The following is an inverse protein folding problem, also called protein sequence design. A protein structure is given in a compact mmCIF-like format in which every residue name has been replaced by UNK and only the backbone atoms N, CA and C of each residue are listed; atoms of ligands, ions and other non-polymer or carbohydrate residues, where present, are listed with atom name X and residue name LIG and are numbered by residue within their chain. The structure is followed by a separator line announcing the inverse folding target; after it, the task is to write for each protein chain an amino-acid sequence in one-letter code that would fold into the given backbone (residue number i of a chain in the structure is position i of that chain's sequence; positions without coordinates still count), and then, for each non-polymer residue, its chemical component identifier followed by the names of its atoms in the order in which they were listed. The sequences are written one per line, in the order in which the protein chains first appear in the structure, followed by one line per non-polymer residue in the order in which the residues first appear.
data_IF_429561915405
#
_entry.id   IF_429561915405
#
_cell.length_a   1.000
_cell.length_b   1.000
_cell.length_c   1.000
_cell.angle_alpha   90.00
_cell.angle_beta   90.00
_cell.angle_gamma   90.00
#
_symmetry.space_group_name_H-M   'P 1'
#
loop_
_entity.id
_entity.type
_entity.pdbx_description
1 polymer ?
#
# COMPACT_ATOMS: atom_id res chain seq x y z
N UNK A 1 -12.51 10.60 16.28
CA UNK A 1 -12.20 9.72 14.83
C UNK A 1 -11.49 9.40 14.59
N UNK A 2 -11.47 8.20 13.54
CA UNK A 2 -11.32 6.84 13.53
C UNK A 2 -10.31 7.10 12.48
N UNK A 3 -8.89 7.18 12.25
CA UNK A 3 -8.22 7.26 11.08
C UNK A 3 -7.70 5.46 10.86
N UNK A 4 -7.43 5.72 9.53
CA UNK A 4 -7.22 4.64 8.43
C UNK A 4 -6.48 5.04 7.13
N UNK A 5 -4.98 4.65 7.24
CA UNK A 5 -4.24 4.16 5.87
C UNK A 5 -4.46 2.86 5.20
N UNK A 6 -4.48 3.03 3.72
CA UNK A 6 -5.04 2.65 2.37
C UNK A 6 -4.09 2.67 1.59
N UNK A 7 -3.25 1.65 1.17
CA UNK A 7 -2.10 1.88 0.12
C UNK A 7 -2.94 1.58 -1.13
N UNK A 8 -3.09 2.31 -2.02
CA UNK A 8 -3.87 2.20 -3.14
C UNK A 8 -5.33 2.11 -3.35
N UNK A 9 -5.89 3.18 -3.15
CA UNK A 9 -7.78 3.57 -3.49
C UNK A 9 -7.95 3.71 -5.20
N UNK A 10 -8.63 2.76 -5.15
CA UNK A 10 -9.84 3.00 -6.42
C UNK A 10 -10.54 4.23 -5.71
N UNK A 11 -10.74 5.26 -6.32
CA UNK A 11 -11.96 6.00 -6.04
C UNK A 11 -13.06 6.41 -7.36
N UNK A 12 -13.95 5.95 -6.60
CA UNK A 12 -15.38 6.39 -7.50
C UNK A 12 -16.34 6.80 -6.67
N UNK A 13 -16.47 8.11 -6.71
CA UNK A 13 -17.66 9.12 -6.15
C UNK A 13 -17.35 9.19 -4.55
N UNK A 14 -16.45 9.77 -4.10
CA UNK A 14 -16.52 10.60 -3.02
C UNK A 14 -16.81 9.87 -1.59
N UNK A 15 -16.16 10.43 -0.61
CA UNK A 15 -16.50 9.95 1.43
C UNK A 15 -16.62 8.60 1.52
N UNK A 16 -15.87 7.91 2.07
CA UNK A 16 -15.96 6.67 2.85
C UNK A 16 -16.10 6.69 4.08
N UNK A 17 -16.93 6.45 4.98
CA UNK A 17 -17.09 6.09 6.12
C UNK A 17 -17.13 4.38 6.36
N UNK A 18 -16.22 3.94 6.89
CA UNK A 18 -15.98 2.59 6.83
C UNK A 18 -15.94 2.19 8.07
N UNK A 19 -17.23 1.06 8.35
CA UNK A 19 -17.17 0.10 9.32
C UNK A 19 -15.48 -0.45 9.31
N UNK A 20 -15.60 -1.33 10.79
CA UNK A 20 -14.50 -1.76 10.76
C UNK A 20 -14.69 -3.46 10.26
N UNK A 21 -15.70 -3.89 10.07
CA UNK A 21 -16.69 -4.45 9.03
C UNK A 21 -15.89 -4.75 7.59
N UNK A 22 -15.98 -3.59 7.05
CA UNK A 22 -15.52 -3.47 5.60
C UNK A 22 -14.63 -3.61 5.25
N UNK A 23 -13.32 -4.54 6.03
CA UNK A 23 -12.00 -4.59 5.50
C UNK A 23 -12.27 -6.31 4.65
N UNK A 24 -13.46 -7.04 5.30
CA UNK A 24 -13.96 -8.10 4.03
C UNK A 24 -14.03 -8.23 3.14
N UNK A 25 -14.33 -7.34 2.53
CA UNK A 25 -14.57 -7.10 0.80
C UNK A 25 -13.77 -6.23 0.00
N UNK A 26 -11.74 -6.18 0.98
CA UNK A 26 -10.76 -5.43 0.51
C UNK A 26 -9.81 -6.22 -0.09
N UNK A 27 -9.32 -6.19 -1.38
CA UNK A 27 -8.77 -7.05 -2.39
C UNK A 27 -7.18 -6.49 -1.37
N UNK A 28 -6.08 -7.50 -1.07
CA UNK A 28 -4.84 -7.15 -0.75
C UNK A 28 -4.05 -6.94 -2.20
N UNK A 29 -4.44 -7.05 -3.10
CA UNK A 29 -3.60 -6.91 -4.61
C UNK A 29 -4.58 -6.06 -5.68
N UNK A 30 -3.79 -5.76 -6.73
CA UNK A 30 -5.22 -5.32 -7.66
C UNK A 30 -4.90 -6.33 -8.99
N UNK A 31 -5.47 -6.85 -10.21
CA UNK A 31 -4.80 -7.27 -11.20
C UNK A 31 -6.08 -6.81 -12.45
N UNK A 32 -5.13 -5.88 -13.72
CA UNK A 32 -6.67 -5.86 -14.58
C UNK A 32 -5.55 -6.78 -15.82
N UNK A 33 -6.49 -7.28 -16.77
CA UNK A 33 -5.84 -7.61 -17.35
C UNK A 33 -6.98 -7.70 -19.13
N UNK A 34 -6.23 -6.95 -19.75
CA UNK A 34 -7.36 -6.91 -21.01
C UNK A 34 -8.19 -5.55 -20.96
N UNK A 35 -7.91 -4.20 -19.99
CA UNK A 35 -8.81 -2.93 -19.86
C UNK A 35 -9.86 -4.31 -18.49
N UNK A 36 -10.10 -5.59 -18.42
CA UNK A 36 -11.07 -6.15 -17.16
C UNK A 36 -10.11 -6.07 -15.93
N UNK A 37 -11.11 -6.06 -14.88
CA UNK A 37 -10.88 -6.15 -13.40
C UNK A 37 -10.57 -7.55 -12.72
N UNK A 38 -9.78 -8.11 -12.58
CA UNK A 38 -9.55 -9.26 -12.03
C UNK A 38 -9.86 -9.14 -10.88
N UNK A 39 -11.08 -8.72 -9.78
CA UNK A 39 -10.93 -8.08 -8.24
C UNK A 39 -11.40 -9.43 -7.96
N UNK A 40 -12.22 -10.20 -8.67
CA UNK A 40 -13.22 -11.83 -8.36
C UNK A 40 -12.60 -13.18 -8.92
N UNK A 41 -12.89 -13.98 -8.61
CA UNK A 41 -12.96 -14.84 -9.58
C UNK A 41 -11.94 -15.71 -9.35
N UNK A 42 -10.73 -14.92 -8.03
CA UNK A 42 -9.60 -16.06 -7.85
C UNK A 42 -9.82 -17.40 -6.88
N UNK A 43 -9.72 -18.79 -7.44
CA UNK A 43 -9.46 -20.01 -6.58
C UNK A 43 -8.52 -19.89 -6.14
N UNK A 44 -8.71 -20.74 -4.87
CA UNK A 44 -7.06 -20.94 -4.10
C UNK A 44 -6.53 -22.10 -4.58
N UNK A 45 -5.11 -22.26 -4.74
CA UNK A 45 -4.60 -23.51 -5.50
C UNK A 45 -3.41 -24.30 -4.43
N UNK A 46 -2.67 -23.16 -3.89
CA UNK A 46 -1.75 -23.79 -3.34
C UNK A 46 -1.39 -22.87 -1.95
N UNK A 47 -0.72 -22.90 -1.08
CA UNK A 47 -0.33 -22.31 -0.06
C UNK A 47 1.40 -23.13 0.66
N UNK A 48 2.37 -22.40 0.59
CA UNK A 48 3.50 -22.81 0.54
C UNK A 48 4.22 -21.46 1.57
N UNK A 49 5.03 -21.85 2.61
CA UNK A 49 5.90 -21.20 3.42
C UNK A 49 7.45 -21.92 3.79
N UNK A 50 8.38 -20.85 3.41
CA UNK A 50 9.74 -21.52 3.79
C UNK A 50 10.04 -20.56 4.89
N UNK A 51 11.10 -21.17 5.44
CA UNK A 51 12.41 -20.01 6.41
C UNK A 51 13.72 -20.51 6.36
N UNK A 52 14.72 -19.04 6.13
CA UNK A 52 15.44 -19.24 5.72
C UNK A 52 16.41 -19.08 6.78
N UNK A 53 18.03 -19.64 6.84
CA UNK A 53 18.91 -20.00 8.00
C UNK A 53 18.81 -18.54 8.62
N UNK A 54 18.32 -17.39 8.40
CA UNK A 54 18.19 -15.82 8.79
C UNK A 54 17.17 -15.60 9.74
N UNK A 55 16.11 -16.83 9.99
CA UNK A 55 14.95 -17.03 10.03
C UNK A 55 13.90 -15.42 9.48
N UNK A 56 14.25 -15.36 8.32
CA UNK A 56 13.72 -14.74 7.66
C UNK A 56 11.98 -15.61 7.15
N UNK A 57 10.74 -15.32 6.80
CA UNK A 57 9.95 -15.91 6.15
C UNK A 57 9.41 -16.00 5.25
N UNK A 58 8.97 -16.54 4.11
CA UNK A 58 8.06 -16.43 2.96
C UNK A 58 7.05 -16.97 2.57
N UNK A 59 6.33 -16.37 2.15
CA UNK A 59 5.01 -17.39 2.20
C UNK A 59 4.47 -16.89 0.43
N UNK A 60 4.27 -17.90 -0.18
CA UNK A 60 3.55 -17.92 -1.62
C UNK A 60 2.58 -18.43 -1.58
N UNK A 61 1.63 -17.71 -1.51
CA UNK A 61 -0.13 -18.00 -2.25
C UNK A 61 -0.27 -18.38 -3.92
N UNK A 62 -0.44 -19.17 -3.92
CA UNK A 62 -1.08 -19.30 -4.88
C UNK A 62 -2.43 -19.56 -5.92
N UNK A 63 -2.93 -18.73 -6.28
CA UNK A 63 -4.03 -18.44 -7.58
C UNK A 63 -4.30 -18.90 -8.86
N UNK A 64 -5.73 -19.32 -8.75
CA UNK A 64 -6.03 -19.73 -10.23
C UNK A 64 -7.14 -18.59 -10.56
N UNK A 65 -7.34 -18.23 -11.94
CA UNK A 65 -8.55 -17.26 -11.83
C UNK A 65 -9.65 -18.28 -12.69
N UNK A 66 -10.72 -17.90 -12.04
CA UNK A 66 -11.80 -19.28 -12.39
C UNK A 66 -12.56 -18.90 -14.12
N UNK A 67 -12.39 -17.99 -14.74
CA UNK A 67 -12.53 -17.67 -16.02
C UNK A 67 -11.75 -16.99 -17.32
N UNK A 68 -10.40 -16.43 -16.44
CA UNK A 68 -9.41 -16.46 -17.50
C UNK A 68 -8.21 -17.32 -17.20
N UNK A 69 -7.45 -17.63 -18.03
CA UNK A 69 -6.42 -18.54 -17.99
C UNK A 69 -5.04 -18.01 -17.26
N UNK A 70 -5.35 -17.47 -16.47
CA UNK A 70 -4.08 -17.23 -15.68
C UNK A 70 -3.99 -17.82 -14.64
N UNK A 71 -3.00 -17.61 -13.83
CA UNK A 71 -2.60 -18.14 -12.51
C UNK A 71 -1.86 -17.05 -11.84
N UNK A 72 -1.60 -16.40 -10.63
CA UNK A 72 -1.07 -15.88 -10.21
C UNK A 72 -0.54 -16.62 -8.50
N UNK A 73 0.74 -15.54 -8.91
CA UNK A 73 1.28 -16.34 -7.22
C UNK A 73 1.48 -14.88 -6.21
N UNK A 74 1.47 -14.82 -5.12
CA UNK A 74 1.25 -13.80 -4.63
C UNK A 74 2.32 -14.09 -3.34
N UNK A 75 3.98 -13.32 -3.44
CA UNK A 75 4.97 -13.55 -2.22
C UNK A 75 4.93 -12.92 -1.32
N UNK A 76 5.34 -13.01 -0.42
CA UNK A 76 5.22 -12.17 0.82
C UNK A 76 6.57 -12.90 1.92
N UNK A 77 7.72 -11.70 1.58
CA UNK A 77 8.90 -12.06 2.87
C UNK A 77 8.56 -10.97 3.65
N UNK A 78 8.80 -11.74 5.02
CA UNK A 78 8.62 -11.26 6.20
C UNK A 78 10.37 -11.05 6.69
N UNK A 79 11.11 -10.49 6.39
CA UNK A 79 12.70 -10.07 6.71
C UNK A 79 12.51 -9.65 8.53
N UNK A 80 13.53 -9.60 8.95
CA UNK A 80 13.44 -9.27 10.71
C UNK A 80 13.53 -7.98 10.61
N UNK A 81 13.39 -7.12 11.40
CA UNK A 81 13.41 -5.59 11.96
C UNK A 81 12.22 -4.72 11.27
N UNK A 82 11.14 -5.81 11.10
CA UNK A 82 9.98 -5.14 10.88
C UNK A 82 9.88 -4.65 9.24
N UNK A 83 10.44 -5.13 8.59
CA UNK A 83 10.06 -5.20 6.53
C UNK A 83 9.48 -6.55 6.74
N UNK A 84 9.00 -5.82 5.18
CA UNK A 84 8.01 -6.96 4.13
C UNK A 84 8.52 -6.40 3.13
N UNK A 85 8.37 -7.81 1.55
CA UNK A 85 8.45 -7.57 1.04
C UNK A 85 7.50 -8.53 0.33
N UNK A 86 6.75 -7.93 -0.70
CA UNK A 86 5.98 -8.59 -1.73
C UNK A 86 5.70 -8.46 -3.21
N UNK A 87 5.61 -9.37 -3.55
CA UNK A 87 6.38 -9.17 -5.47
C UNK A 87 4.74 -10.44 -5.70
N UNK A 88 4.34 -9.75 -7.12
CA UNK A 88 3.33 -10.74 -7.81
C UNK A 88 4.21 -11.81 -8.61
N UNK A 89 3.86 -12.74 -9.40
CA UNK A 89 4.35 -13.52 -10.56
C UNK A 89 2.66 -13.64 -11.37
N UNK A 90 2.31 -13.38 -12.48
CA UNK A 90 1.39 -13.59 -13.22
C UNK A 90 1.91 -14.64 -14.67
N UNK A 91 0.80 -15.90 -14.39
CA UNK A 91 1.54 -16.51 -15.81
C UNK A 91 -0.11 -16.50 -16.95
N UNK A 92 0.34 -16.91 -17.95
CA UNK A 92 -0.48 -16.71 -18.59
C UNK A 92 -1.20 -18.81 -18.97
N UNK A 93 -1.70 -19.10 -18.90
CA UNK A 93 -2.20 -20.27 -19.26
C UNK A 93 -2.48 -20.51 -20.67
N UNK A 94 -2.89 -20.03 -21.23
CA UNK A 94 -3.23 -20.18 -22.62
C UNK A 94 -2.20 -20.56 -23.51
N UNK A 95 -2.34 -20.84 -24.16
CA UNK A 95 -1.04 -21.10 -25.39
C UNK A 95 -1.20 -21.04 -26.77
N UNK A 96 -2.53 -20.15 -27.56
CA UNK A 96 -2.52 -19.67 -28.36
C UNK A 96 -3.24 -18.08 -28.11
N UNK A 97 -3.37 -17.72 -26.90
CA UNK A 97 -3.77 -16.09 -26.53
C UNK A 97 -2.86 -15.59 -26.15
N UNK A 98 -2.43 -14.63 -26.88
CA UNK A 98 -1.80 -13.51 -26.11
C UNK A 98 -2.91 -12.69 -25.29
N UNK A 99 -2.19 -12.09 -23.88
CA UNK A 99 -2.98 -11.18 -22.86
C UNK A 99 -2.21 -10.20 -22.20
N UNK A 100 -3.44 -9.00 -22.52
CA UNK A 100 -2.82 -7.85 -22.18
C UNK A 100 -2.37 -7.14 -20.28
N UNK A 101 -1.22 -7.31 -20.18
CA UNK A 101 -1.26 -6.71 -18.72
C UNK A 101 -1.11 -5.14 -18.33
N UNK A 102 -2.64 -4.51 -17.92
CA UNK A 102 -3.26 -3.57 -18.00
C UNK A 102 -3.02 -2.72 -16.82
N UNK A 103 -3.25 -3.22 -15.88
CA UNK A 103 -2.56 -2.97 -14.49
C UNK A 103 -2.18 -3.97 -13.21
N UNK A 104 -1.23 -3.44 -12.32
CA UNK A 104 -0.59 -4.81 -11.62
C UNK A 104 -0.75 -3.47 -10.01
N UNK A 105 -1.31 -3.96 -8.64
CA UNK A 105 -1.13 -3.20 -7.68
C UNK A 105 -0.60 -4.95 -6.55
N UNK A 106 0.25 -4.43 -6.53
CA UNK A 106 1.01 -5.92 -5.70
C UNK A 106 0.49 -5.74 -4.61
N UNK A 107 0.32 -4.86 -3.46
CA UNK A 107 -0.02 -4.16 -2.38
C UNK A 107 -1.38 -2.99 -2.74
N UNK A 108 -2.70 -3.44 -1.68
CA UNK A 108 -3.98 -2.88 -1.76
C UNK A 108 -4.42 -2.94 -0.51
N UNK A 109 -5.18 -1.91 -0.10
CA UNK A 109 -5.95 -2.12 1.17
C UNK A 109 -5.25 -1.29 2.59
N UNK A 110 -6.21 -2.31 3.44
CA UNK A 110 -5.61 -1.48 4.81
C UNK A 110 -4.36 -1.84 5.56
N UNK A 111 -3.29 -1.15 5.76
CA UNK A 111 -1.99 -1.33 6.25
C UNK A 111 -2.25 -1.21 7.64
N UNK A 112 -3.10 -0.45 8.40
CA UNK A 112 -2.71 0.45 9.63
C UNK A 112 -4.51 0.66 9.93
N UNK A 113 -5.17 -0.03 10.89
CA UNK A 113 -6.48 0.15 11.57
C UNK A 113 -6.11 0.46 13.16
N UNK A 114 -6.49 1.92 13.09
CA UNK A 114 -6.13 2.37 14.59
C UNK A 114 -7.54 2.17 14.93
N UNK A 115 -7.66 1.40 16.38
CA UNK A 115 -8.53 1.05 17.23
C UNK A 115 -8.88 1.15 18.44
N UNK A 116 -7.69 1.72 18.84
CA UNK A 116 -7.77 2.29 20.26
C UNK A 116 -8.02 3.89 20.21
N UNK A 117 -9.09 4.18 20.93
CA UNK A 117 -10.11 5.95 21.13
C UNK A 117 -8.79 6.41 20.75
N UNK A 118 -8.68 7.15 19.10
CA UNK A 118 -7.86 8.47 18.44
C UNK A 118 -8.43 9.64 19.15
N UNK A 119 -9.26 9.54 19.47
CA UNK A 119 -10.21 10.86 20.42
C UNK A 119 -9.45 10.61 21.96
N UNK A 120 -8.97 10.23 22.36
CA UNK A 120 -7.85 10.16 24.13
C UNK A 120 -6.61 10.37 23.46
N UNK A 121 -5.86 9.98 22.02
CA UNK A 121 -4.58 10.25 22.20
C UNK A 121 -4.86 11.74 21.25
N UNK A 122 -5.46 12.41 20.10
CA UNK A 122 -5.51 13.20 19.83
C UNK A 122 -6.19 14.71 20.80
N UNK A 123 -5.58 15.25 21.51
CA UNK A 123 -5.99 16.12 21.96
C UNK A 123 -6.85 17.40 21.21
N UNK A 124 -6.99 17.12 19.54
CA UNK A 124 -7.59 17.93 18.90
C UNK A 124 -7.86 17.22 18.05
N UNK A 125 -8.78 17.45 17.70
CA UNK A 125 -9.81 17.04 16.51
C UNK A 125 -9.83 17.49 15.11
N UNK A 126 -9.10 18.66 14.95
CA UNK A 126 -9.11 19.33 13.84
C UNK A 126 -7.42 18.93 12.98
N UNK A 127 -6.98 17.45 13.81
CA UNK A 127 -5.67 17.02 13.53
C UNK A 127 -6.04 16.23 12.76
N UNK A 128 -5.43 16.41 11.22
CA UNK A 128 -5.14 14.67 10.09
C UNK A 128 -4.59 13.33 10.89
N UNK A 129 -4.79 12.30 11.48
CA UNK A 129 -4.71 11.31 11.88
C UNK A 129 -3.27 10.79 11.55
N UNK A 130 -2.53 11.15 10.57
CA UNK A 130 -1.90 10.47 9.76
C UNK A 130 -1.55 11.87 9.13
N UNK A 131 0.45 11.75 9.05
CA UNK A 131 0.87 12.17 7.96
C UNK A 131 1.56 10.96 6.63
N UNK A 132 2.21 11.89 5.31
CA UNK A 132 3.13 11.28 4.87
C UNK A 132 4.19 12.06 4.50
N UNK A 133 5.41 11.43 4.29
CA UNK A 133 7.01 11.71 3.92
C UNK A 133 7.26 11.37 3.04
N UNK A 134 7.88 12.15 1.98
CA UNK A 134 8.10 11.74 0.57
C UNK A 134 9.04 12.89 0.45
N UNK A 135 9.86 12.75 -0.77
CA UNK A 135 10.68 13.46 -1.68
C UNK A 135 9.55 14.84 -2.21
N UNK A 136 9.68 15.92 -1.98
CA UNK A 136 8.28 16.63 -2.91
C UNK A 136 8.72 16.96 -3.96
N UNK A 137 9.95 17.43 -4.45
CA UNK A 137 10.77 17.73 -5.30
C UNK A 137 10.65 16.81 -6.81
N UNK A 138 10.23 17.11 -7.91
CA UNK A 138 10.27 16.47 -8.94
C UNK A 138 11.27 16.69 -10.53
N UNK A 139 12.00 17.87 -9.84
CA UNK A 139 12.86 18.78 -10.30
C UNK A 139 14.26 18.23 -10.11
N UNK A 140 15.27 18.43 -11.52
CA UNK A 140 16.31 17.96 -11.22
C UNK A 140 17.23 19.27 -10.41
N UNK A 141 18.15 18.82 -9.41
CA UNK A 141 19.05 20.10 -8.73
C UNK A 141 18.08 19.97 -7.49
N UNK A 142 17.06 19.42 -7.11
CA UNK A 142 16.22 19.46 -5.61
C UNK A 142 16.22 18.24 -4.98
N UNK A 143 16.90 17.00 -5.62
CA UNK A 143 16.66 15.34 -5.23
C UNK A 143 17.06 15.69 -3.56
N UNK A 144 16.40 14.66 -2.73
CA UNK A 144 16.33 14.63 -1.50
C UNK A 144 15.68 15.69 -1.06
N UNK A 145 14.66 16.46 -1.45
CA UNK A 145 13.72 17.36 -0.66
C UNK A 145 12.49 16.67 0.20
N UNK A 146 12.78 16.03 1.27
CA UNK A 146 12.33 15.41 2.12
C UNK A 146 10.46 16.48 2.65
N UNK A 147 9.48 16.15 2.52
CA UNK A 147 8.71 17.06 3.38
C UNK A 147 7.37 16.51 3.87
N UNK A 148 6.89 16.29 4.78
CA UNK A 148 5.27 15.83 5.09
C UNK A 148 4.08 16.67 4.75
N UNK A 149 3.62 15.93 4.32
CA UNK A 149 1.83 16.59 3.62
C UNK A 149 1.01 15.43 4.93
N UNK A 150 -0.03 16.35 5.44
CA UNK A 150 -0.69 16.08 6.05
C UNK A 150 -2.21 14.87 5.25
N UNK A 151 -2.28 13.55 5.39
CA UNK A 151 -3.67 13.15 4.71
C UNK A 151 -4.82 13.48 5.39
N UNK A 152 -6.04 14.10 4.16
CA UNK A 152 -7.20 15.09 4.86
C UNK A 152 -7.47 13.69 4.92
N UNK A 153 -8.74 13.77 6.36
CA UNK A 153 -9.83 13.44 6.76
C UNK A 153 -10.44 12.78 4.99
N UNK A 154 -11.26 11.47 4.53
CA UNK A 154 -11.75 11.06 3.53
C UNK A 154 -11.28 11.69 2.41
N UNK A 155 -10.09 11.67 2.40
CA UNK A 155 -8.95 12.15 0.92
C UNK A 155 -7.92 11.36 0.76
N UNK A 156 -7.51 10.56 -0.60
CA UNK A 156 -6.50 9.65 -0.48
C UNK A 156 -5.47 10.59 -1.18
N UNK A 157 -4.36 10.41 -1.12
CA UNK A 157 -3.02 11.19 -1.43
C UNK A 157 -2.29 10.50 -2.54
N UNK A 158 -2.13 10.81 -3.65
CA UNK A 158 -1.31 9.78 -5.02
C UNK A 158 -0.39 10.43 -5.23
N UNK A 159 1.09 9.64 -5.44
CA UNK A 159 2.25 9.87 -6.21
C UNK A 159 2.53 8.68 -7.40
N UNK A 160 2.88 9.61 -8.42
CA UNK A 160 3.66 8.18 -9.46
C UNK A 160 4.09 9.09 -10.43
N UNK A 161 4.79 8.70 -11.83
CA UNK A 161 5.83 8.71 -12.45
C UNK A 161 5.24 8.14 -13.51
N UNK A 162 5.15 9.17 -14.74
CA UNK A 162 4.46 8.56 -15.83
C UNK A 162 5.62 8.35 -17.22
N UNK A 163 7.14 8.86 -16.60
CA UNK A 163 8.34 9.67 -17.42
C UNK A 163 8.91 8.08 -18.00
N UNK A 164 8.54 6.86 -17.33
CA UNK A 164 9.35 5.89 -17.42
C UNK A 164 10.65 5.13 -16.71
N UNK A 165 10.66 6.36 -15.81
CA UNK A 165 11.81 6.62 -14.59
C UNK A 165 10.77 6.51 -13.69
N UNK A 166 11.55 6.62 -12.26
CA UNK A 166 10.96 6.64 -10.72
C UNK A 166 11.17 8.19 -10.62
N UNK A 167 12.00 9.02 -11.24
CA UNK A 167 11.83 10.61 -11.66
C UNK A 167 12.45 10.59 -9.71
N UNK A 168 12.60 12.29 -9.81
CA UNK A 168 13.36 12.95 -9.09
C UNK A 168 12.61 12.85 -7.45
N UNK A 169 11.55 12.24 -7.07
CA UNK A 169 10.79 11.81 -6.63
C UNK A 169 10.54 10.87 -5.61
N UNK A 170 11.39 9.79 -6.37
CA UNK A 170 11.74 8.09 -5.50
C UNK A 170 10.33 7.64 -5.61
N UNK A 171 9.73 6.41 -5.44
CA UNK A 171 9.17 5.49 -5.08
C UNK A 171 9.19 5.48 -3.63
N UNK A 172 8.87 5.83 -2.88
CA UNK A 172 9.17 5.53 -1.57
C UNK A 172 8.35 6.48 -0.35
N UNK A 173 7.90 6.71 0.49
CA UNK A 173 7.52 7.26 1.41
C UNK A 173 7.00 6.52 2.49
N UNK A 174 7.15 7.90 3.35
CA UNK A 174 6.85 7.08 4.85
C UNK A 174 5.63 7.49 5.51
N UNK A 175 4.70 6.73 6.26
CA UNK A 175 3.61 6.84 7.05
C UNK A 175 3.70 6.85 8.50
N UNK A 176 3.22 7.73 9.07
CA UNK A 176 3.36 8.16 10.52
C UNK A 176 2.29 8.91 10.99
N UNK A 177 1.61 7.80 12.52
CA UNK A 177 0.78 8.82 13.14
C UNK A 177 0.90 10.18 13.53
N UNK A 178 0.19 11.11 13.50
CA UNK A 178 0.66 12.69 13.77
C UNK A 178 0.85 12.55 15.30
N UNK A 179 0.50 12.18 16.38
CA UNK A 179 0.94 12.07 17.74
C UNK A 179 2.33 11.17 18.06
N UNK A 180 2.86 10.31 17.28
CA UNK A 180 3.79 10.17 17.60
C UNK A 180 5.15 10.85 16.87
N UNK A 181 4.56 11.89 15.71
CA UNK A 181 5.45 12.86 14.94
C UNK A 181 5.71 14.38 16.17
N UNK A 182 4.61 14.71 16.76
CA UNK A 182 4.56 15.65 18.17
C UNK A 182 5.58 15.61 19.16
N UNK A 183 5.68 14.25 19.66
CA UNK A 183 6.33 13.78 20.57
C UNK A 183 8.17 13.27 20.27
N UNK A 184 8.25 13.54 18.83
CA UNK A 184 9.71 13.79 18.62
C UNK A 184 10.15 14.94 17.88
N UNK A 185 9.26 16.04 17.95
CA UNK A 185 9.50 17.69 18.23
C UNK A 185 9.97 18.17 19.61
N UNK A 186 11.19 17.55 19.84
CA UNK A 186 12.38 18.60 20.75
C UNK A 186 11.83 20.25 20.67
N UNK A 187 11.12 20.44 22.01
CA UNK A 187 10.64 22.07 21.59
C UNK A 187 12.37 22.59 21.53
N UNK A 188 11.87 23.21 20.46
CA UNK A 188 13.02 24.58 20.00
C UNK A 188 14.40 24.32 20.72
N UNK A 189 15.33 24.04 19.94
CA UNK A 189 16.84 23.98 20.22
C UNK A 189 17.79 23.09 19.83
N UNK A 190 17.96 22.14 19.05
CA UNK A 190 18.86 21.75 18.54
C UNK A 190 18.71 20.66 17.27
N UNK A 191 19.57 21.61 16.75
CA UNK A 191 19.99 20.95 15.23
C UNK A 191 20.83 19.47 15.39
N UNK A 192 20.80 18.89 14.42
CA UNK A 192 21.71 17.65 14.31
C UNK A 192 22.11 18.24 12.57
#
# INVERSE_FOLDING_TARGET
MDGRLLFAGFQDNGTTIYDYNDFKDKPSFDLTIDGESLYYGWRFSDFASDRDELGNTTGTLMLKHAWKPIQLKVITSCCGFGFFSRSMEIVNLSEETAIGLTNVTPLKGCLWSITDNVADNLRDDTVAPYSVGRFKDLYWANEGNFAWQDVPVNTGIFFNSTFGMSGHGSPFFYSAQQYQRRLLRVPDGLVL
#
